data_IF_553300210931
#
_entry.id   IF_553300210931
#
_cell.length_a   1.000
_cell.length_b   1.000
_cell.length_c   1.000
_cell.angle_alpha   90.00
_cell.angle_beta   90.00
_cell.angle_gamma   90.00
#
_symmetry.space_group_name_H-M   'P 1'
#
loop_
_entity.id
_entity.type
_entity.pdbx_description
1 polymer ?
#
# COMPACT_ATOMS: atom_id res chain seq x y z
N UNK A 1 44.67 51.90 27.55
CA UNK A 1 45.17 53.23 26.16
C UNK A 1 44.55 53.23 25.45
N UNK A 2 43.80 54.41 25.48
CA UNK A 2 43.40 55.34 23.86
C UNK A 2 42.83 54.15 22.93
N UNK A 3 41.95 54.54 21.67
CA UNK A 3 41.02 55.62 21.50
C UNK A 3 40.06 55.06 20.24
N UNK A 4 38.78 55.95 21.15
CA UNK A 4 37.63 56.39 19.73
C UNK A 4 37.96 56.13 18.28
N UNK A 5 36.50 56.23 17.35
CA UNK A 5 35.56 56.84 17.72
C UNK A 5 34.73 56.13 16.30
N UNK A 6 33.47 55.96 16.53
CA UNK A 6 31.90 56.74 15.43
C UNK A 6 32.23 56.61 14.07
N UNK A 7 31.20 56.39 13.27
CA UNK A 7 29.74 57.15 12.71
C UNK A 7 28.77 56.13 12.10
N UNK A 8 27.53 55.80 12.69
CA UNK A 8 26.67 56.43 12.09
C UNK A 8 26.21 56.73 10.64
N UNK A 9 25.58 56.43 10.07
CA UNK A 9 24.76 57.11 8.68
C UNK A 9 23.37 56.09 8.92
N UNK A 10 22.38 57.18 9.31
CA UNK A 10 20.96 56.62 9.12
C UNK A 10 20.13 57.50 7.43
N UNK A 11 19.65 56.88 6.97
CA UNK A 11 18.91 57.03 5.99
C UNK A 11 17.21 56.50 6.16
N UNK A 12 15.95 57.29 5.58
CA UNK A 12 14.99 56.83 6.20
C UNK A 12 13.66 56.52 5.35
N UNK A 13 12.88 55.96 6.17
CA UNK A 13 11.67 55.43 5.65
C UNK A 13 10.90 56.43 4.60
N UNK A 14 10.18 55.20 3.36
CA UNK A 14 9.15 55.77 2.48
C UNK A 14 7.88 54.86 2.64
N UNK A 15 7.08 55.36 3.61
CA UNK A 15 5.62 54.93 4.16
C UNK A 15 4.87 55.63 2.56
N UNK A 16 4.01 54.12 2.46
CA UNK A 16 2.57 54.77 1.90
C UNK A 16 1.73 53.85 1.21
N UNK A 17 0.83 53.27 0.53
CA UNK A 17 -0.43 53.11 1.93
C UNK A 17 -1.12 51.78 0.96
N UNK A 18 -1.93 51.59 2.24
CA UNK A 18 -2.62 50.45 1.58
C UNK A 18 -3.79 50.84 1.18
N UNK A 19 -3.94 49.18 0.82
CA UNK A 19 -5.30 48.78 -0.78
C UNK A 19 -5.01 47.19 -0.30
N UNK A 20 -6.30 46.45 0.92
CA UNK A 20 -7.38 46.93 0.51
C UNK A 20 -7.67 45.79 -0.93
N UNK A 21 -8.12 44.68 -0.12
CA UNK A 21 -7.91 43.32 -1.16
C UNK A 21 -8.56 41.79 -0.40
N UNK A 22 -9.97 41.65 0.28
CA UNK A 22 -10.52 40.40 1.06
C UNK A 22 -10.87 39.41 -0.13
N UNK A 23 -9.73 38.90 -0.87
CA UNK A 23 -9.84 37.66 -1.40
C UNK A 23 -9.74 36.07 -0.87
N UNK A 24 -10.73 35.54 -0.41
CA UNK A 24 -11.01 33.96 0.00
C UNK A 24 -9.56 33.39 -0.31
N UNK A 25 -9.22 32.78 0.78
CA UNK A 25 -8.67 31.64 0.88
C UNK A 25 -9.75 30.34 0.41
N UNK A 26 -8.83 29.85 -0.62
CA UNK A 26 -9.67 27.95 -1.17
C UNK A 26 -8.89 26.97 0.23
N UNK A 27 -9.50 26.66 0.78
CA UNK A 27 -9.49 25.36 1.05
C UNK A 27 -9.66 24.52 -0.05
N UNK A 28 -8.60 24.05 -0.39
CA UNK A 28 -8.77 22.61 -1.14
C UNK A 28 -8.59 21.45 -1.21
N UNK A 29 -8.51 20.77 0.35
CA UNK A 29 -8.32 19.87 0.59
C UNK A 29 -9.44 18.97 1.02
N UNK A 30 -9.68 17.98 -0.24
CA UNK A 30 -10.75 16.92 -0.51
C UNK A 30 -11.65 16.97 -1.61
N UNK A 31 -11.39 16.48 -2.68
CA UNK A 31 -12.04 15.96 -3.86
C UNK A 31 -11.08 15.68 -5.35
N UNK A 32 -9.96 14.49 -4.82
CA UNK A 32 -9.82 13.55 -6.05
C UNK A 32 -10.72 12.15 -5.72
N UNK A 33 -11.69 12.44 -6.03
CA UNK A 33 -13.22 11.72 -6.57
C UNK A 33 -13.55 11.38 -8.25
N UNK A 34 -13.47 10.75 -8.40
CA UNK A 34 -13.62 10.04 -9.41
C UNK A 34 -14.13 10.62 -10.91
N UNK A 35 -13.25 10.88 -11.63
CA UNK A 35 -13.95 11.64 -12.85
C UNK A 35 -12.47 11.71 -13.89
N UNK A 36 -11.73 10.39 -14.20
CA UNK A 36 -10.49 10.38 -15.45
C UNK A 36 -10.82 8.89 -15.49
N UNK A 37 -11.90 7.95 -15.51
CA UNK A 37 -11.92 6.78 -16.00
C UNK A 37 -13.52 7.07 -17.10
N UNK A 38 -13.65 8.23 -17.58
CA UNK A 38 -14.24 7.83 -18.60
C UNK A 38 -13.51 8.65 -19.94
N UNK A 39 -13.57 6.84 -20.54
CA UNK A 39 -12.94 7.22 -22.07
C UNK A 39 -12.06 6.53 -22.59
N UNK A 40 -12.43 4.51 -21.91
CA UNK A 40 -12.02 3.71 -22.94
C UNK A 40 -13.37 3.39 -24.15
N UNK A 41 -13.06 3.85 -25.47
CA UNK A 41 -13.95 3.95 -26.48
C UNK A 41 -13.89 2.31 -26.51
N UNK A 42 -15.15 2.14 -26.30
CA UNK A 42 -15.74 0.46 -26.91
C UNK A 42 -16.11 0.56 -27.89
N UNK A 43 -15.79 0.20 -29.62
CA UNK A 43 -16.83 -0.22 -30.08
C UNK A 43 -17.80 -0.88 -29.52
N UNK A 44 -18.97 -0.67 -30.12
CA UNK A 44 -20.44 -1.27 -29.62
C UNK A 44 -20.99 -1.78 -30.18
N UNK A 45 -20.45 -3.75 -30.37
CA UNK A 45 -21.43 -4.70 -30.73
C UNK A 45 -22.69 -4.74 -29.58
N UNK A 46 -23.40 -4.53 -30.47
CA UNK A 46 -24.84 -5.00 -30.22
C UNK A 46 -25.33 -5.92 -29.89
N UNK A 47 -25.18 -7.16 -29.06
CA UNK A 47 -25.58 -8.32 -28.37
C UNK A 47 -26.01 -8.71 -27.32
N UNK A 48 -27.40 -8.54 -27.04
CA UNK A 48 -28.55 -7.77 -26.41
C UNK A 48 -28.31 -9.06 -24.91
N UNK A 49 -26.91 -9.41 -24.61
CA UNK A 49 -26.75 -10.73 -23.49
C UNK A 49 -25.37 -11.02 -23.19
N UNK A 50 -24.50 -9.80 -23.83
CA UNK A 50 -22.76 -10.09 -23.04
C UNK A 50 -23.17 -9.44 -21.91
N UNK A 51 -22.46 -10.32 -21.16
CA UNK A 51 -21.41 -10.52 -19.69
C UNK A 51 -20.64 -9.33 -20.07
N UNK A 52 -21.20 -7.60 -19.41
CA UNK A 52 -20.41 -7.13 -19.20
C UNK A 52 -19.43 -7.08 -17.49
N UNK A 53 -18.48 -6.33 -17.63
CA UNK A 53 -17.73 -6.41 -16.61
C UNK A 53 -18.49 -4.90 -15.50
N UNK A 54 -17.86 -4.66 -14.24
CA UNK A 54 -18.37 -3.70 -13.49
C UNK A 54 -17.58 -2.89 -13.60
N UNK A 55 -17.48 -1.59 -13.03
CA UNK A 55 -16.89 -0.68 -12.68
C UNK A 55 -15.56 -1.09 -12.24
N UNK A 56 -15.42 -1.82 -11.94
CA UNK A 56 -13.74 -2.44 -11.19
C UNK A 56 -13.21 -3.42 -12.38
N UNK A 57 -13.59 -3.67 -13.54
CA UNK A 57 -13.24 -4.16 -14.26
C UNK A 57 -13.59 -6.03 -13.99
N UNK A 58 -14.83 -6.37 -12.95
CA UNK A 58 -14.90 -7.44 -12.86
C UNK A 58 -16.36 -8.25 -13.51
N UNK A 59 -15.95 -9.59 -13.79
CA UNK A 59 -17.35 -10.00 -14.05
C UNK A 59 -17.80 -11.24 -13.12
N UNK A 60 -18.61 -10.71 -12.69
CA UNK A 60 -19.62 -11.36 -11.76
C UNK A 60 -20.42 -13.08 -12.32
N UNK A 61 -20.31 -13.35 -13.20
CA UNK A 61 -20.60 -14.58 -13.95
C UNK A 61 -18.94 -15.85 -13.58
N UNK A 62 -17.91 -15.05 -13.35
CA UNK A 62 -16.59 -15.59 -13.54
C UNK A 62 -15.96 -16.20 -12.26
N UNK A 63 -17.22 -16.27 -11.06
CA UNK A 63 -16.57 -16.64 -9.58
C UNK A 63 -16.04 -18.10 -9.81
N UNK A 64 -15.54 -18.26 -8.82
CA UNK A 64 -14.69 -17.63 -7.44
C UNK A 64 -13.78 -17.42 -7.85
N UNK A 65 -13.83 -15.30 -7.42
CA UNK A 65 -12.33 -14.41 -7.85
C UNK A 65 -11.68 -14.80 -6.53
N UNK A 66 -9.95 -14.87 -6.68
CA UNK A 66 -9.12 -14.59 -5.74
C UNK A 66 -8.90 -12.99 -5.91
N UNK A 67 -7.93 -13.12 -4.78
CA UNK A 67 -7.65 -11.93 -3.91
C UNK A 67 -6.38 -11.60 -3.90
N UNK A 68 -5.59 -10.24 -4.20
CA UNK A 68 -4.26 -10.24 -4.26
C UNK A 68 -4.23 -8.78 -3.72
N UNK A 69 -3.83 -8.74 -2.48
CA UNK A 69 -3.61 -7.25 -1.34
C UNK A 69 -2.50 -6.86 -1.10
N UNK A 70 -1.99 -5.69 -1.39
CA UNK A 70 -1.04 -5.06 -0.68
C UNK A 70 -0.96 -4.27 0.11
N UNK A 71 -0.57 -4.64 1.29
CA UNK A 71 -0.81 -3.59 1.96
C UNK A 71 0.94 -2.67 2.42
N UNK A 72 0.65 -1.37 2.30
CA UNK A 72 1.55 -0.70 2.06
C UNK A 72 1.67 0.36 3.82
N UNK A 73 3.08 0.37 4.35
CA UNK A 73 3.15 0.78 5.53
C UNK A 73 3.80 2.30 5.15
N UNK A 74 2.80 3.89 5.35
CA UNK A 74 3.49 5.09 5.17
C UNK A 74 4.08 5.06 5.80
N UNK A 75 4.27 4.91 6.80
CA UNK A 75 5.26 5.51 8.06
C UNK A 75 6.97 5.05 8.05
N UNK A 76 7.12 4.26 6.67
CA UNK A 76 8.43 4.02 6.69
C UNK A 76 9.69 4.88 5.15
N UNK A 77 10.38 5.05 5.91
CA UNK A 77 11.51 5.36 4.51
C UNK A 77 11.82 4.44 3.29
N UNK A 78 12.80 4.80 2.65
CA UNK A 78 13.92 4.11 2.10
C UNK A 78 14.59 4.80 0.95
N UNK A 79 15.36 3.85 0.78
CA UNK A 79 16.34 4.17 -0.29
C UNK A 79 15.75 4.29 -2.02
N UNK A 80 16.15 4.69 -2.82
CA UNK A 80 16.08 4.39 -4.10
C UNK A 80 16.21 3.10 -5.21
N UNK A 81 16.96 2.14 -4.51
CA UNK A 81 17.00 0.62 -4.76
C UNK A 81 15.79 0.28 -4.35
N UNK A 82 15.76 0.25 -2.92
CA UNK A 82 14.25 -0.60 -2.13
C UNK A 82 12.87 0.34 -3.24
N UNK A 83 13.06 1.53 -3.37
CA UNK A 83 11.78 2.05 -4.35
C UNK A 83 11.64 1.15 -5.50
N UNK A 84 13.15 0.67 -6.21
CA UNK A 84 13.02 0.15 -7.49
C UNK A 84 12.64 -1.43 -6.92
N UNK A 85 13.09 -1.98 -6.31
CA UNK A 85 12.55 -3.48 -5.54
C UNK A 85 11.07 -3.22 -5.66
N UNK A 86 10.37 -2.13 -4.88
CA UNK A 86 9.45 -2.14 -3.99
C UNK A 86 7.94 -2.27 -5.07
N UNK A 87 8.34 -1.41 -6.48
CA UNK A 87 8.03 -0.86 -8.06
C UNK A 87 7.75 -2.28 -8.64
N UNK A 88 8.74 -2.90 -8.69
CA UNK A 88 9.12 -4.49 -9.06
C UNK A 88 8.38 -5.53 -9.10
N UNK A 89 7.79 -5.24 -7.54
CA UNK A 89 6.83 -5.99 -6.66
C UNK A 89 5.75 -6.07 -6.87
N UNK A 90 5.35 -4.66 -6.64
CA UNK A 90 3.55 -4.48 -7.61
C UNK A 90 3.77 -4.55 -8.69
N UNK A 91 4.18 -4.74 -9.62
CA UNK A 91 4.32 -4.63 -11.29
C UNK A 91 4.09 -6.30 -11.30
N UNK A 92 4.82 -7.25 -10.44
CA UNK A 92 4.87 -8.54 -10.64
C UNK A 92 3.73 -8.87 -10.16
N UNK A 93 3.15 -8.36 -9.21
CA UNK A 93 1.99 -8.77 -8.42
C UNK A 93 1.17 -8.84 -9.60
N UNK A 94 0.91 -7.29 -10.02
CA UNK A 94 -0.21 -6.94 -11.24
C UNK A 94 -0.44 -8.28 -12.44
N UNK A 95 1.06 -8.13 -12.92
CA UNK A 95 1.55 -9.37 -14.37
C UNK A 95 0.94 -10.88 -14.24
N UNK A 96 1.30 -10.70 -12.90
CA UNK A 96 0.89 -12.58 -12.54
C UNK A 96 -0.53 -12.56 -12.13
N UNK A 97 -1.39 -11.46 -11.79
CA UNK A 97 -2.82 -11.41 -11.35
C UNK A 97 -3.46 -12.22 -12.28
N UNK A 98 -4.33 -13.37 -12.03
CA UNK A 98 -4.94 -14.09 -12.75
C UNK A 98 -6.16 -12.94 -13.48
N UNK A 99 -6.67 -13.45 -14.37
CA UNK A 99 -7.64 -12.80 -15.11
C UNK A 99 -9.33 -13.32 -13.80
N UNK A 100 -10.00 -11.84 -13.91
CA UNK A 100 -10.80 -11.52 -12.89
C UNK A 100 -10.77 -11.55 -11.27
N UNK A 101 -9.37 -11.85 -10.90
CA UNK A 101 -9.08 -11.44 -9.78
C UNK A 101 -9.05 -10.50 -8.95
N UNK A 102 -9.27 -9.92 -8.12
CA UNK A 102 -8.94 -8.66 -7.53
C UNK A 102 -7.89 -8.42 -6.88
N UNK A 103 -7.68 -7.47 -7.37
CA UNK A 103 -6.28 -6.86 -6.46
C UNK A 103 -6.66 -5.36 -5.87
N UNK A 104 -6.08 -5.16 -4.88
CA UNK A 104 -5.88 -3.84 -4.09
C UNK A 104 -4.80 -3.56 -3.77
N UNK A 105 -4.52 -2.42 -3.23
CA UNK A 105 -3.48 -1.44 -2.60
C UNK A 105 -4.39 -0.43 -1.66
N UNK A 106 -3.74 -1.48 -0.03
CA UNK A 106 -4.26 -0.36 0.82
C UNK A 106 -2.84 0.02 1.73
N UNK A 107 -2.95 1.48 2.23
CA UNK A 107 -2.46 2.22 2.91
C UNK A 107 -2.34 2.24 4.88
N UNK A 108 -1.25 2.55 5.52
CA UNK A 108 -1.50 3.05 6.87
C UNK A 108 -1.82 4.54 6.99
N UNK A 109 -2.16 5.53 5.64
CA UNK A 109 -2.16 7.00 6.00
C UNK A 109 -3.86 7.50 6.61
N UNK A 110 -4.66 6.62 6.93
CA UNK A 110 -5.78 6.97 7.79
C UNK A 110 -5.15 6.48 9.05
N UNK A 111 -5.08 7.79 9.78
CA UNK A 111 -5.42 7.90 11.11
C UNK A 111 -6.19 7.14 12.33
N UNK A 112 -6.01 5.75 11.76
CA UNK A 112 -7.40 4.70 12.03
C UNK A 112 -6.59 3.58 12.89
N UNK A 113 -6.09 3.75 13.95
CA UNK A 113 -6.29 2.86 14.63
C UNK A 113 -7.19 1.66 14.87
N UNK A 114 -7.71 0.31 14.40
CA UNK A 114 -8.57 -0.12 14.40
C UNK A 114 -9.71 -0.45 13.26
N UNK A 115 -9.38 0.37 12.05
CA UNK A 115 -10.27 0.59 10.84
C UNK A 115 -9.13 0.26 9.98
N UNK A 116 -9.69 -0.84 8.80
CA UNK A 116 -9.03 -0.65 7.57
C UNK A 116 -8.78 0.66 6.59
N UNK A 117 -7.86 1.38 6.59
CA UNK A 117 -8.07 1.99 5.54
C UNK A 117 -8.74 1.90 4.50
N UNK A 118 -9.52 2.82 3.35
CA UNK A 118 -9.67 2.44 2.15
C UNK A 118 -8.96 2.20 1.19
N UNK A 119 -9.27 1.14 0.69
CA UNK A 119 -8.26 0.71 -0.56
C UNK A 119 -8.14 2.28 -1.16
N UNK A 120 -6.70 2.55 -1.88
CA UNK A 120 -6.35 3.59 -2.90
C UNK A 120 -6.58 3.14 -4.07
N UNK A 121 -6.54 1.44 -4.77
CA UNK A 121 -7.42 1.05 -5.72
C UNK A 121 -7.55 -0.39 -4.99
N UNK A 122 -8.39 -0.52 -6.49
CA UNK A 122 -9.29 -1.82 -6.40
C UNK A 122 -9.95 -2.01 -7.86
N UNK A 123 -8.95 -3.41 -8.46
CA UNK A 123 -9.35 -3.67 -10.06
C UNK A 123 -9.25 -5.32 -10.11
N UNK A 124 -10.20 -5.61 -10.88
CA UNK A 124 -9.89 -6.93 -11.44
C UNK A 124 -8.82 -7.29 -12.34
N UNK A 125 -8.10 -8.10 -12.37
CA UNK A 125 -7.33 -8.84 -13.25
C UNK A 125 -7.74 -8.40 -14.55
N UNK A 126 -6.86 -7.73 -15.75
CA UNK A 126 -7.36 -7.81 -16.87
C UNK A 126 -7.19 -9.09 -17.32
N UNK A 127 -8.13 -9.29 -18.67
CA UNK A 127 -8.20 -10.82 -19.66
C UNK A 127 -6.34 -10.39 -20.34
N UNK A 128 -5.22 -11.54 -20.68
CA UNK A 128 -4.31 -10.85 -21.27
C UNK A 128 -4.19 -11.99 -23.00
N UNK A 129 -5.55 -12.98 -22.69
CA UNK A 129 -5.82 -14.14 -23.72
C UNK A 129 -7.77 -14.17 -23.90
N UNK A 130 -7.45 -14.49 -25.27
CA UNK A 130 -8.35 -14.79 -25.65
C UNK A 130 -9.37 -16.53 -24.52
N UNK A 131 -8.45 -17.06 -24.13
CA UNK A 131 -8.53 -18.35 -23.17
C UNK A 131 -8.68 -17.88 -22.07
N UNK A 132 -8.62 -16.25 -21.75
CA UNK A 132 -9.06 -15.87 -20.29
C UNK A 132 -10.77 -15.21 -20.31
N UNK A 133 -10.94 -15.01 -21.56
CA UNK A 133 -12.60 -14.88 -21.94
C UNK A 133 -13.61 -16.17 -21.69
N UNK A 134 -12.99 -17.43 -22.56
CA UNK A 134 -13.22 -18.45 -22.82
C UNK A 134 -13.96 -19.55 -21.43
N UNK A 135 -12.85 -19.50 -20.79
CA UNK A 135 -12.64 -20.02 -19.12
C UNK A 135 -13.56 -19.84 -18.25
N UNK A 136 -14.05 -18.84 -18.64
CA UNK A 136 -15.35 -17.85 -17.89
C UNK A 136 -17.01 -17.62 -18.73
N UNK A 137 -16.98 -18.33 -19.96
CA UNK A 137 -17.67 -18.27 -20.74
C UNK A 137 -18.36 -16.47 -21.46
N UNK A 138 -17.05 -16.10 -21.39
CA UNK A 138 -17.46 -14.57 -22.08
C UNK A 138 -17.05 -14.98 -23.66
N UNK A 139 -18.47 -14.92 -24.43
CA UNK A 139 -17.90 -14.95 -25.67
C UNK A 139 -17.43 -13.02 -26.01
N UNK A 140 -16.25 -13.12 -26.63
CA UNK A 140 -15.24 -11.87 -26.90
C UNK A 140 -14.10 -11.85 -27.78
N UNK A 141 -14.14 -11.56 -28.78
CA UNK A 141 -12.74 -11.52 -29.61
C UNK A 141 -12.13 -10.32 -29.44
N UNK A 142 -10.81 -11.00 -29.33
CA UNK A 142 -10.02 -9.65 -29.14
C UNK A 142 -8.32 -10.18 -29.33
N UNK A 143 -7.53 -9.99 -30.31
CA UNK A 143 -5.98 -10.42 -30.59
C UNK A 143 -5.29 -10.34 -29.14
N UNK A 144 -4.36 -11.34 -28.62
CA UNK A 144 -3.85 -11.67 -27.92
C UNK A 144 -2.63 -10.02 -27.44
N UNK A 145 -1.96 -9.52 -28.17
CA UNK A 145 -1.27 -8.39 -28.12
C UNK A 145 -2.12 -7.10 -27.67
N UNK A 146 -3.89 -7.13 -28.58
CA UNK A 146 -4.31 -6.18 -28.20
C UNK A 146 -4.79 -5.85 -26.44
N UNK A 147 -4.82 -7.25 -25.81
CA UNK A 147 -5.49 -7.79 -24.68
C UNK A 147 -4.14 -7.15 -23.65
N UNK A 148 -3.17 -7.93 -24.44
CA UNK A 148 -1.50 -7.43 -23.41
C UNK A 148 -1.21 -5.59 -23.49
N UNK A 149 -1.96 -5.13 -24.31
CA UNK A 149 -1.42 -3.60 -24.45
C UNK A 149 -2.55 -3.27 -23.59
N UNK A 150 -3.89 -3.34 -23.52
CA UNK A 150 -4.75 -2.74 -22.66
C UNK A 150 -4.69 -3.27 -21.02
N UNK A 151 -3.68 -4.53 -20.85
CA UNK A 151 -3.78 -4.81 -19.49
C UNK A 151 -2.34 -4.15 -19.25
N UNK A 152 -1.48 -3.66 -20.03
CA UNK A 152 -0.51 -3.08 -19.21
C UNK A 152 -1.06 -1.12 -19.65
N UNK A 153 -1.95 -0.58 -20.24
CA UNK A 153 -2.44 0.31 -20.38
C UNK A 153 -3.27 0.82 -18.91
N UNK A 154 -3.80 -0.23 -19.02
CA UNK A 154 -4.42 -0.24 -16.85
C UNK A 154 -3.61 -0.25 -16.23
N UNK A 155 -2.78 -0.76 -16.02
CA UNK A 155 -1.55 -0.83 -15.22
C UNK A 155 -1.25 0.90 -15.25
N UNK A 156 -0.47 1.10 -15.84
CA UNK A 156 -0.26 2.63 -16.38
C UNK A 156 -1.25 4.11 -15.78
N UNK A 157 -2.08 3.53 -16.05
CA UNK A 157 -3.50 4.86 -15.75
C UNK A 157 -3.93 4.60 -14.58
N UNK A 158 -4.32 3.32 -13.66
CA UNK A 158 -4.71 3.50 -12.69
C UNK A 158 -4.09 2.59 -11.50
N UNK A 159 -3.22 1.99 -11.70
CA UNK A 159 -2.19 1.27 -10.59
C UNK A 159 -0.85 1.80 -10.81
N UNK A 160 -0.13 2.13 -11.40
CA UNK A 160 0.94 2.94 -11.14
C UNK A 160 1.02 4.45 -10.61
N UNK A 161 -0.65 5.03 -11.05
CA UNK A 161 -0.58 6.54 -10.19
C UNK A 161 -0.37 6.32 -8.70
N UNK A 162 -1.56 5.48 -8.52
CA UNK A 162 -1.38 5.26 -6.66
C UNK A 162 -0.40 4.67 -6.34
N UNK A 163 0.60 4.06 -6.95
CA UNK A 163 2.02 3.40 -6.41
C UNK A 163 2.70 4.84 -6.55
N UNK A 164 3.12 5.46 -7.30
CA UNK A 164 3.37 6.77 -7.69
C UNK A 164 2.73 7.87 -6.34
N UNK A 165 1.70 8.35 -6.11
CA UNK A 165 1.04 8.84 -4.94
C UNK A 165 1.67 8.58 -3.47
N UNK A 166 1.77 7.03 -3.21
CA UNK A 166 2.06 6.49 -1.66
C UNK A 166 3.41 6.72 -1.23
N UNK A 167 4.39 6.80 -2.90
CA UNK A 167 5.63 7.46 -3.09
C UNK A 167 6.04 8.95 -2.41
N UNK A 168 4.98 9.18 -2.82
CA UNK A 168 5.00 10.82 -3.30
C UNK A 168 4.30 11.49 -1.10
N UNK A 169 3.25 10.93 -1.37
CA UNK A 169 2.70 10.95 0.01
C UNK A 169 3.27 10.61 1.41
N UNK A 170 4.42 9.59 1.42
CA UNK A 170 5.45 8.83 2.50
C UNK A 170 6.29 9.86 2.65
N UNK A 171 6.90 10.08 1.54
CA UNK A 171 7.96 11.03 1.06
C UNK A 171 7.78 12.46 1.85
N UNK A 172 6.35 12.94 2.04
CA UNK A 172 6.15 13.72 2.63
C UNK A 172 5.91 13.79 4.24
N UNK A 173 5.23 12.59 4.91
CA UNK A 173 4.37 12.37 5.84
C UNK A 173 6.13 12.46 6.49
N UNK A 174 6.93 11.62 6.12
CA UNK A 174 8.41 11.49 7.17
C UNK A 174 8.96 12.88 7.85
N UNK A 175 8.24 14.11 6.93
CA UNK A 175 8.58 15.37 7.04
C UNK A 175 7.92 15.77 8.42
N UNK A 176 6.89 15.32 8.80
CA UNK A 176 5.65 15.85 9.64
C UNK A 176 5.99 15.36 11.36
N UNK A 177 5.37 13.89 11.80
CA UNK A 177 5.79 13.39 12.57
C UNK A 177 5.95 11.79 12.96
N UNK A 178 6.43 11.42 14.33
CA UNK A 178 6.87 10.07 14.86
C UNK A 178 5.02 9.58 14.36
N UNK A 179 5.24 8.89 13.31
CA UNK A 179 3.84 8.23 13.09
C UNK A 179 3.52 6.91 13.60
N UNK A 180 2.71 6.46 14.40
CA UNK A 180 2.22 5.35 14.92
C UNK A 180 2.41 3.87 13.70
N UNK A 181 2.55 3.37 13.76
CA UNK A 181 2.66 2.27 12.53
C UNK A 181 2.01 0.90 13.71
N UNK A 182 0.82 1.08 12.91
CA UNK A 182 -0.22 -0.49 13.59
C UNK A 182 -0.34 -1.62 12.93
N UNK A 183 1.02 -2.23 13.08
CA UNK A 183 1.14 -3.49 11.98
C UNK A 183 0.39 -4.55 12.40
N UNK A 184 0.31 -4.59 13.66
CA UNK A 184 -0.48 -5.94 14.34
C UNK A 184 -2.49 -5.72 14.24
N UNK A 185 -2.64 -4.46 14.17
CA UNK A 185 -4.16 -4.19 14.54
C UNK A 185 -4.38 -3.87 12.96
N UNK A 186 -3.73 -3.49 11.83
CA UNK A 186 -3.69 -3.32 10.53
C UNK A 186 -4.03 -5.05 9.92
N UNK A 187 -3.12 -5.78 9.98
CA UNK A 187 -3.00 -7.45 9.65
C UNK A 187 -4.36 -8.11 10.32
N UNK A 188 -4.68 -7.72 11.80
CA UNK A 188 -5.95 -8.47 12.22
C UNK A 188 -7.23 -7.74 11.19
N UNK A 189 -7.14 -6.69 11.09
CA UNK A 189 -8.51 -5.78 10.39
C UNK A 189 -8.55 -6.39 8.89
N UNK A 190 -7.06 -6.78 8.37
CA UNK A 190 -7.26 -7.41 7.02
C UNK A 190 -7.70 -8.64 6.81
N UNK A 191 -7.31 -9.33 7.86
CA UNK A 191 -7.59 -10.74 8.03
C UNK A 191 -9.16 -11.46 8.31
N UNK A 192 -9.79 -10.13 8.52
CA UNK A 192 -11.23 -10.15 8.94
C UNK A 192 -11.68 -9.40 7.87
N UNK A 193 -11.62 -8.14 6.86
CA UNK A 193 -12.26 -8.21 6.03
C UNK A 193 -12.33 -8.95 5.01
N UNK A 194 -13.59 -9.05 4.50
CA UNK A 194 -14.70 -9.62 3.44
C UNK A 194 -14.31 -9.92 1.81
N UNK A 195 -13.02 -8.90 1.71
CA UNK A 195 -12.70 -8.55 0.40
C UNK A 195 -11.89 -9.90 0.73
N UNK A 196 -10.85 -10.13 1.87
CA UNK A 196 -9.65 -11.33 2.08
C UNK A 196 -10.22 -12.60 2.60
N UNK A 197 -11.44 -12.61 3.31
CA UNK A 197 -11.89 -13.85 3.98
C UNK A 197 -12.99 -14.66 2.73
N UNK A 198 -13.95 -14.10 2.32
CA UNK A 198 -14.38 -14.46 1.28
C UNK A 198 -14.52 -14.55 -0.20
N UNK A 199 -13.10 -14.66 -0.54
CA UNK A 199 -12.48 -15.03 -1.61
C UNK A 199 -12.26 -16.60 -1.96
N UNK A 200 -12.91 -16.58 -3.17
CA UNK A 200 -13.31 -18.42 -3.16
C UNK A 200 -12.20 -18.68 -3.98
N UNK A 201 -11.20 -17.64 -4.82
CA UNK A 201 -9.71 -18.39 -5.35
C UNK A 201 -8.59 -17.75 -5.06
N UNK A 202 -7.47 -18.00 -5.16
CA UNK A 202 -5.91 -18.00 -4.74
C UNK A 202 -5.58 -16.45 -3.73
N UNK A 203 -5.60 -16.74 -2.75
CA UNK A 203 -5.63 -15.48 -1.45
C UNK A 203 -3.71 -14.83 -1.67
N UNK A 204 -3.73 -13.92 -1.90
CA UNK A 204 -2.23 -13.54 -1.72
C UNK A 204 -2.08 -12.18 -0.93
N UNK A 205 -1.12 -11.89 -0.06
CA UNK A 205 -0.81 -11.03 0.58
C UNK A 205 0.42 -10.67 0.70
N UNK A 206 0.79 -9.28 0.19
CA UNK A 206 2.10 -8.72 -0.36
C UNK A 206 1.98 -7.58 1.08
N UNK A 207 2.84 -7.64 1.77
CA UNK A 207 3.42 -6.60 2.69
C UNK A 207 4.28 -6.17 2.89
N UNK A 208 4.14 -4.36 2.75
CA UNK A 208 5.50 -3.65 2.61
C UNK A 208 5.52 -2.45 3.82
N UNK A 209 6.46 -3.14 4.38
CA UNK A 209 6.87 -2.42 5.62
C UNK A 209 8.44 -2.39 6.47
N UNK A 210 8.93 -1.49 7.06
CA UNK A 210 10.15 -1.85 8.10
C UNK A 210 9.74 -2.86 8.91
N UNK A 211 8.64 -3.24 9.08
CA UNK A 211 8.10 -4.16 10.33
C UNK A 211 8.16 -4.13 11.67
N UNK A 212 8.39 -2.56 11.56
CA UNK A 212 7.94 -1.65 13.22
C UNK A 212 6.77 -1.27 13.75
N UNK A 213 6.50 -2.48 14.53
CA UNK A 213 5.32 -1.99 15.27
C UNK A 213 5.63 -1.03 16.16
N UNK A 214 4.80 0.43 16.05
CA UNK A 214 4.94 1.15 16.64
C UNK A 214 3.36 2.29 17.59
N UNK A 215 2.97 1.23 18.75
CA UNK A 215 1.65 1.63 18.93
C UNK A 215 1.44 1.47 20.41
N UNK A 216 0.47 1.65 21.25
CA UNK A 216 0.21 0.93 22.77
C UNK A 216 0.71 -0.30 22.96
N UNK A 217 0.38 -0.97 21.91
CA UNK A 217 0.19 -2.73 22.12
C UNK A 217 1.66 -3.15 22.25
N UNK A 218 2.03 -2.44 21.02
CA UNK A 218 4.41 -2.87 21.16
C UNK A 218 4.73 -1.79 20.50
N UNK A 219 5.68 -1.75 20.70
CA UNK A 219 7.21 -0.84 20.27
C UNK A 219 8.08 -1.15 20.00
N UNK A 220 8.13 -1.72 18.70
CA UNK A 220 9.60 -2.73 18.43
C UNK A 220 10.36 -2.10 18.15
N UNK A 221 11.59 -2.80 18.68
CA UNK A 221 13.14 -2.36 18.67
C UNK A 221 13.11 -0.70 19.49
N UNK A 222 11.96 -0.12 19.88
CA UNK A 222 12.65 1.31 20.61
C UNK A 222 12.30 1.12 22.04
N UNK A 223 11.38 0.12 22.65
CA UNK A 223 11.16 -0.46 23.56
C UNK A 223 11.86 -1.70 24.14
N UNK A 224 12.84 -1.81 25.21
CA UNK A 224 13.29 -3.22 25.97
C UNK A 224 12.07 -4.29 25.77
N UNK A 225 12.19 -5.55 25.07
CA UNK A 225 11.76 -6.45 25.36
C UNK A 225 9.95 -6.54 24.81
N UNK A 226 9.76 -5.45 24.24
CA UNK A 226 8.45 -5.13 22.89
C UNK A 226 8.26 -6.07 21.90
N UNK A 227 9.51 -6.67 21.15
CA UNK A 227 9.70 -7.60 20.13
C UNK A 227 10.31 -8.60 21.06
N UNK A 228 9.48 -9.32 21.82
CA UNK A 228 9.91 -10.78 22.32
C UNK A 228 9.61 -11.72 20.79
N UNK A 229 10.49 -13.23 21.20
CA UNK A 229 10.02 -14.29 20.41
C UNK A 229 8.67 -14.53 20.26
N UNK A 230 7.65 -14.73 18.92
CA UNK A 230 6.23 -15.08 18.64
C UNK A 230 5.90 -15.80 19.83
N UNK A 231 6.24 -17.04 20.00
CA UNK A 231 5.92 -17.86 20.77
C UNK A 231 5.48 -17.45 22.18
N UNK A 232 6.32 -16.37 22.65
CA UNK A 232 6.36 -15.92 24.19
C UNK A 232 5.04 -14.67 23.84
N UNK A 233 5.05 -14.07 23.07
CA UNK A 233 4.38 -12.91 22.37
C UNK A 233 2.54 -13.24 22.46
N UNK A 234 2.58 -14.51 21.50
CA UNK A 234 1.12 -15.06 21.33
C UNK A 234 0.22 -15.24 22.95
N UNK A 235 1.36 -15.77 24.28
CA UNK A 235 0.64 -15.79 25.28
C UNK A 235 0.64 -14.69 26.09
N UNK A 236 1.15 -13.48 25.42
CA UNK A 236 0.74 -11.94 26.42
C UNK A 236 -0.76 -11.63 25.95
N UNK A 237 -1.51 -11.32 26.87
CA UNK A 237 -3.02 -10.62 26.70
C UNK A 237 -3.07 -9.89 25.43
N UNK A 238 -2.54 -8.93 25.15
CA UNK A 238 -2.23 -7.83 24.14
C UNK A 238 -2.34 -9.23 23.07
N UNK A 239 -2.00 -9.93 22.47
CA UNK A 239 -1.91 -10.59 21.09
C UNK A 239 -3.57 -10.80 21.21
N UNK A 240 -4.03 -11.58 22.23
CA UNK A 240 -5.78 -11.80 22.04
C UNK A 240 -6.81 -10.45 21.55
N UNK A 241 -6.26 -9.00 21.28
CA UNK A 241 -6.45 -8.49 20.97
C UNK A 241 -6.22 -7.88 19.35
N UNK A 242 -5.36 -8.24 19.10
CA UNK A 242 -4.56 -8.25 17.58
C UNK A 242 -4.08 -9.72 16.87
N UNK A 243 -5.19 -10.73 17.26
CA UNK A 243 -4.64 -11.96 16.84
C UNK A 243 -5.47 -11.99 14.79
N UNK A 244 -5.13 -12.48 14.02
CA UNK A 244 -5.83 -12.48 13.13
C UNK A 244 -6.98 -13.65 13.09
N UNK A 245 -7.96 -13.36 11.71
CA UNK A 245 -8.93 -14.35 11.87
C UNK A 245 -7.83 -15.39 11.16
N UNK A 246 -8.29 -16.66 11.12
CA UNK A 246 -7.60 -17.74 10.17
C UNK A 246 -6.99 -17.27 8.52
N UNK A 247 -6.55 -17.37 8.52
CA UNK A 247 -5.87 -16.99 6.72
C UNK A 247 -5.60 -18.13 6.26
N UNK A 248 -6.39 -19.23 6.06
CA UNK A 248 -6.02 -20.42 5.74
C UNK A 248 -6.27 -20.78 4.12
N UNK A 249 -5.13 -20.93 3.20
CA UNK A 249 -5.33 -20.86 1.97
C UNK A 249 -4.45 -19.37 1.36
N UNK A 250 -3.85 -18.48 2.62
CA UNK A 250 -3.23 -17.24 1.79
C UNK A 250 -2.17 -17.35 1.56
N UNK A 251 -1.27 -16.81 0.58
CA UNK A 251 0.14 -16.66 0.52
C UNK A 251 0.22 -15.67 1.33
N UNK A 252 1.73 -15.03 1.91
CA UNK A 252 1.88 -14.06 2.76
C UNK A 252 3.87 -13.58 1.81
N UNK A 253 3.91 -12.79 1.33
CA UNK A 253 4.92 -12.26 0.90
C UNK A 253 5.48 -11.12 1.62
N UNK A 254 5.82 -10.37 2.50
CA UNK A 254 6.57 -10.09 3.60
C UNK A 254 7.62 -8.88 2.96
N UNK A 255 8.02 -7.80 2.14
CA UNK A 255 9.10 -6.96 1.71
C UNK A 255 9.23 -6.30 2.94
N UNK A 256 10.55 -6.88 3.85
CA UNK A 256 10.47 -5.95 4.73
C UNK A 256 12.10 -5.01 4.20
N UNK A 257 11.78 -3.99 4.40
CA UNK A 257 12.22 -3.16 4.08
C UNK A 257 13.30 -2.63 5.17
N UNK A 258 14.70 -2.51 4.81
CA UNK A 258 16.08 -2.40 5.53
C UNK A 258 15.98 -1.38 6.05
N UNK A 259 16.42 -0.78 7.02
CA UNK A 259 17.18 0.73 7.68
C UNK A 259 18.59 0.29 8.43
N UNK A 260 19.27 0.91 8.36
CA UNK A 260 21.00 0.81 8.89
C UNK A 260 20.59 0.64 10.27
N UNK A 261 19.52 1.85 10.96
CA UNK A 261 19.43 2.20 12.36
C UNK A 261 17.72 1.65 12.37
N UNK A 262 17.41 0.13 13.47
CA UNK A 262 16.24 0.14 13.53
C UNK A 262 16.68 0.49 15.14
N UNK A 263 16.97 0.63 16.21
CA UNK A 263 16.73 1.09 17.17
C UNK A 263 18.08 0.00 18.26
N UNK A 264 18.20 0.33 19.50
CA UNK A 264 18.92 -0.72 19.89
C UNK A 264 18.77 -2.16 20.61
N UNK A 265 17.55 -2.33 20.41
CA UNK A 265 16.99 -3.24 20.71
C UNK A 265 16.16 -4.60 20.14
N UNK A 266 16.45 -4.59 18.62
CA UNK A 266 16.26 -5.40 17.88
C UNK A 266 17.61 -5.75 16.83
N UNK A 267 17.04 -6.98 15.98
CA UNK A 267 17.65 -7.20 14.82
C UNK A 267 16.99 -7.28 13.43
N UNK A 268 17.69 -7.40 12.26
CA UNK A 268 16.27 -7.82 11.00
C UNK A 268 16.56 -9.36 11.32
N UNK A 269 16.56 -10.50 12.25
CA UNK A 269 16.54 -11.31 11.86
C UNK A 269 15.42 -11.58 12.87
N UNK A 270 15.26 -10.60 14.00
CA UNK A 270 14.42 -11.07 15.25
C UNK A 270 13.03 -10.49 14.57
N UNK A 271 13.14 -9.45 13.23
CA UNK A 271 11.75 -9.14 13.17
C UNK A 271 11.58 -10.39 11.75
N UNK A 272 12.02 -10.76 11.09
CA UNK A 272 11.76 -11.24 9.91
C UNK A 272 11.44 -12.85 10.83
N UNK A 273 11.91 -13.10 11.47
CA UNK A 273 10.90 -14.61 12.33
C UNK A 273 10.07 -14.14 13.23
N UNK A 274 9.52 -13.17 13.83
CA UNK A 274 7.85 -12.91 14.63
C UNK A 274 7.55 -12.42 13.35
N UNK A 275 7.52 -11.64 12.30
CA UNK A 275 6.55 -11.91 11.63
C UNK A 275 5.78 -13.37 10.72
N UNK A 276 7.16 -14.01 10.10
CA UNK A 276 6.89 -15.00 9.63
C UNK A 276 6.02 -15.64 10.59
N UNK A 277 6.44 -16.52 11.80
CA UNK A 277 5.61 -17.28 12.98
C UNK A 277 4.26 -16.07 12.90
N UNK A 278 4.03 -14.66 13.16
CA UNK A 278 2.91 -14.26 12.94
C UNK A 278 1.81 -14.67 12.34
N UNK A 279 2.34 -14.42 10.61
CA UNK A 279 1.40 -15.20 9.48
C UNK A 279 1.04 -17.27 10.26
N UNK A 280 2.02 -17.59 10.25
CA UNK A 280 1.97 -18.78 10.46
C UNK A 280 1.17 -19.57 11.47
N UNK A 281 0.89 -18.50 12.67
CA UNK A 281 -0.12 -18.94 13.56
C UNK A 281 -1.04 -18.90 12.99
N UNK A 282 -1.76 -17.97 11.98
CA UNK A 282 -2.76 -17.51 11.75
C UNK A 282 -2.99 -18.85 10.74
N UNK A 283 -2.43 -19.17 10.13
CA UNK A 283 -2.49 -20.65 9.33
C UNK A 283 -2.57 -20.07 7.55
N UNK A 284 -1.48 -19.21 7.95
CA UNK A 284 -0.68 -18.83 6.37
C UNK A 284 -0.43 -20.08 5.48
N UNK A 285 -0.58 -20.20 4.29
CA UNK A 285 -0.42 -22.10 3.21
C UNK A 285 1.09 -21.30 3.23
N UNK A 286 1.63 -20.35 3.17
CA UNK A 286 2.95 -19.74 2.28
C UNK A 286 3.02 -18.33 3.62
N UNK A 287 4.55 -18.27 3.75
CA UNK A 287 5.02 -16.65 4.35
C UNK A 287 6.42 -17.00 3.56
N UNK A 288 6.59 -16.06 3.45
CA UNK A 288 8.32 -15.36 2.60
C UNK A 288 8.25 -14.07 3.02
N UNK A 289 9.72 -14.17 3.82
CA UNK A 289 10.19 -12.65 3.84
C UNK A 289 11.35 -12.49 3.15
N UNK A 290 11.39 -11.42 2.29
CA UNK A 290 11.79 -10.43 1.37
C UNK A 290 12.67 -9.63 1.50
N UNK A 291 14.04 -9.58 2.39
CA UNK A 291 14.89 -8.23 2.80
C UNK A 291 15.24 -7.49 1.70
N UNK A 292 14.54 -6.05 1.53
CA UNK A 292 15.18 -5.29 1.09
C UNK A 292 16.39 -4.23 1.69
N UNK A 293 17.46 -4.21 1.08
CA UNK A 293 18.76 -3.92 1.91
C UNK A 293 18.48 -2.57 0.78
N UNK A 294 19.03 -1.05 1.23
CA UNK A 294 19.68 -0.59 0.49
C UNK A 294 20.95 -0.98 0.22
N UNK A 295 20.56 -0.79 -1.17
CA UNK A 295 22.40 -0.30 -2.42
C UNK A 295 23.25 0.20 -1.08
N UNK A 296 24.63 -0.54 -1.24
CA UNK A 296 25.22 0.10 -0.13
C UNK A 296 25.91 1.44 -1.25
N UNK A 297 26.24 2.71 -0.51
CA UNK A 297 27.29 3.63 -1.32
C UNK A 297 28.36 2.96 -1.79
N UNK A 298 28.64 2.95 -2.70
CA UNK A 298 30.16 2.66 -3.27
C UNK A 298 30.81 3.47 -3.52
#
# INVERSE_FOLDING_TARGET
>A
MNRRAKSRSSRPRRRTPATGSKWAVPMAVGAIALTALGGVGYAVVSGADTVRPDDLGCYESAAPQGSTTIWWDASMSWSPSQERDIRAAVAQAWETLPFNDRFSVITTEADTVGDLAPRRVELCGPARSESDYARHGIEKTASSGFLSNEADKRFHEAVQPVVDSVFSETKAQQKVLAIDSPLLEQFQAISRGSGFRDAGGRKRLLVISDGIQNTEIARFCDVKGDLPPFERFKDKPEYARVAPAAMSGVEVSFYLVLHADYGPHCTEDELAAFWSAYFEEAGASRVAVYRLRPSGKD
#
